data_IF_625831053682
#
_entry.id   IF_625831053682
#
_cell.length_a   1.000
_cell.length_b   1.000
_cell.length_c   1.000
_cell.angle_alpha   90.00
_cell.angle_beta   90.00
_cell.angle_gamma   90.00
#
_symmetry.space_group_name_H-M   'P 1'
#
loop_
_entity.id
_entity.type
_entity.pdbx_description
1 polymer ?
#
# COMPACT_ATOMS: atom_id res chain seq x y z
N UNK A 1 -31.56 33.35 -53.46
CA UNK A 1 -30.82 32.02 -53.04
C UNK A 1 -30.89 32.07 -51.63
N UNK A 2 -30.51 30.51 -51.16
CA UNK A 2 -30.96 30.49 -50.03
C UNK A 2 -29.87 31.60 -48.99
N UNK A 3 -30.65 31.72 -47.72
CA UNK A 3 -30.65 30.65 -46.20
C UNK A 3 -29.42 30.58 -46.01
N UNK A 4 -29.02 30.70 -44.53
CA UNK A 4 -28.88 30.23 -43.12
C UNK A 4 -29.04 31.18 -41.88
N UNK A 5 -29.67 31.02 -41.28
CA UNK A 5 -30.31 30.88 -39.95
C UNK A 5 -29.36 30.86 -39.12
N UNK A 6 -29.39 31.68 -37.72
CA UNK A 6 -30.26 30.78 -35.81
C UNK A 6 -29.03 30.08 -35.69
N UNK A 7 -28.57 30.05 -34.65
CA UNK A 7 -29.01 30.63 -33.16
C UNK A 7 -28.46 31.07 -32.09
N UNK A 8 -28.08 31.61 -30.77
CA UNK A 8 -27.83 31.72 -29.64
C UNK A 8 -27.34 30.40 -28.85
N UNK A 9 -26.27 30.66 -28.23
CA UNK A 9 -25.89 30.25 -26.50
C UNK A 9 -25.30 28.43 -26.50
N UNK A 10 -24.77 28.86 -25.17
CA UNK A 10 -24.67 29.47 -23.90
C UNK A 10 -22.84 29.25 -23.88
N UNK A 11 -22.31 29.29 -23.32
CA UNK A 11 -20.96 29.27 -22.58
C UNK A 11 -20.69 27.91 -21.99
N UNK A 12 -20.83 27.06 -22.36
CA UNK A 12 -20.64 25.38 -21.56
C UNK A 12 -19.26 25.43 -20.81
N UNK A 13 -19.25 25.50 -19.53
CA UNK A 13 -18.87 24.95 -18.69
C UNK A 13 -17.17 24.43 -18.80
N UNK A 14 -16.94 25.72 -17.46
CA UNK A 14 -15.77 24.98 -16.88
C UNK A 14 -15.12 23.50 -17.14
N UNK A 15 -13.86 23.13 -17.95
CA UNK A 15 -14.11 21.74 -17.76
C UNK A 15 -13.26 21.78 -15.86
N UNK A 16 -14.37 21.38 -15.37
CA UNK A 16 -13.51 21.23 -13.98
C UNK A 16 -12.30 20.24 -13.62
N UNK A 17 -11.17 21.41 -13.17
CA UNK A 17 -9.90 20.03 -12.36
C UNK A 17 -10.93 19.37 -12.05
N UNK A 18 -10.95 17.78 -12.76
CA UNK A 18 -11.35 16.58 -12.14
C UNK A 18 -10.43 16.30 -10.99
N UNK A 19 -10.66 16.70 -9.91
CA UNK A 19 -10.24 16.54 -8.96
C UNK A 19 -9.55 14.64 -8.75
N UNK A 20 -8.78 14.18 -8.82
CA UNK A 20 -8.65 13.04 -8.61
C UNK A 20 -9.99 12.68 -7.45
N UNK A 21 -10.53 12.16 -7.60
CA UNK A 21 -11.18 11.55 -6.73
C UNK A 21 -10.96 9.89 -6.67
N UNK A 22 -9.83 10.37 -5.35
CA UNK A 22 -9.77 9.02 -4.53
C UNK A 22 -10.65 8.89 -3.95
N UNK A 23 -11.61 8.21 -4.47
CA UNK A 23 -12.92 7.70 -3.38
C UNK A 23 -12.49 7.84 -2.05
N UNK A 24 -13.03 8.51 -1.09
CA UNK A 24 -13.00 8.74 0.20
C UNK A 24 -11.91 8.30 0.75
N UNK A 25 -10.46 8.78 0.99
CA UNK A 25 -9.52 8.23 1.75
C UNK A 25 -10.00 7.90 2.97
N UNK A 26 -10.56 6.72 2.79
CA UNK A 26 -10.78 6.28 4.48
C UNK A 26 -9.11 5.55 5.11
N UNK A 27 -9.87 6.19 6.49
CA UNK A 27 -8.26 5.89 7.10
C UNK A 27 -7.45 5.06 7.07
N UNK A 28 -7.87 3.72 6.58
CA UNK A 28 -7.26 2.60 6.67
C UNK A 28 -6.94 2.12 5.49
N UNK A 29 -6.59 3.38 4.24
CA UNK A 29 -5.61 2.51 3.31
C UNK A 29 -4.37 2.91 3.12
N UNK A 30 -3.72 1.83 2.85
CA UNK A 30 -1.77 1.75 2.82
C UNK A 30 -2.22 1.82 1.23
N UNK A 31 -1.09 2.73 0.80
CA UNK A 31 -0.43 2.41 -0.30
C UNK A 31 0.97 1.84 -0.43
N UNK A 32 0.92 0.72 -1.03
CA UNK A 32 2.14 0.10 -1.34
C UNK A 32 3.13 1.22 -2.51
N UNK A 33 4.42 0.99 -2.06
CA UNK A 33 5.31 1.81 -3.27
C UNK A 33 6.60 1.57 -3.72
N UNK A 34 7.19 0.97 -4.38
CA UNK A 34 8.36 0.75 -4.49
C UNK A 34 9.44 1.71 -4.38
N UNK A 35 9.67 1.45 -2.59
CA UNK A 35 10.82 2.48 -2.77
C UNK A 35 11.31 1.97 -1.11
N UNK A 36 12.48 1.92 -0.36
CA UNK A 36 13.17 2.18 0.60
C UNK A 36 12.63 1.37 1.90
N UNK A 37 11.32 1.56 2.07
CA UNK A 37 10.69 0.54 3.22
C UNK A 37 10.18 -0.51 3.41
N UNK A 38 10.72 -1.38 4.60
CA UNK A 38 10.88 -2.49 4.80
C UNK A 38 9.94 -3.25 4.70
N UNK A 39 9.93 -4.75 4.06
CA UNK A 39 8.57 -5.41 4.37
C UNK A 39 8.00 -5.06 5.30
N UNK A 40 8.51 -5.33 6.62
CA UNK A 40 7.48 -5.48 7.94
C UNK A 40 7.27 -3.95 8.28
N UNK A 41 7.73 -2.63 7.64
CA UNK A 41 6.87 -1.47 7.71
C UNK A 41 5.48 -1.94 7.75
N UNK A 42 4.77 -2.03 6.37
CA UNK A 42 3.90 -2.24 5.79
C UNK A 42 2.69 -3.33 6.61
N UNK A 43 3.93 -4.68 7.02
CA UNK A 43 3.04 -5.42 7.89
C UNK A 43 2.65 -5.06 9.39
N UNK A 44 3.53 -3.99 9.84
CA UNK A 44 3.46 -3.36 11.62
C UNK A 44 2.10 -2.12 11.11
N UNK A 45 2.55 -1.71 10.32
CA UNK A 45 1.22 -0.67 9.60
C UNK A 45 -0.47 -1.13 9.39
N UNK A 46 -0.45 -2.25 8.82
CA UNK A 46 -1.64 -3.24 8.38
C UNK A 46 -1.89 -4.00 9.73
N UNK A 47 -1.15 -3.87 10.99
CA UNK A 47 -1.37 -4.31 12.00
C UNK A 47 -2.44 -3.22 12.91
N UNK A 48 -1.52 -2.16 12.93
CA UNK A 48 -2.00 -0.69 13.56
C UNK A 48 -3.36 -0.25 13.06
N UNK A 49 -3.17 -0.41 11.48
CA UNK A 49 -4.90 0.01 11.28
C UNK A 49 -5.81 -0.58 11.34
N UNK A 50 -5.87 -2.18 11.56
CA UNK A 50 -6.39 -3.40 12.02
C UNK A 50 -6.67 -2.84 13.59
N UNK A 51 -5.43 -2.64 14.27
CA UNK A 51 -6.45 -2.12 15.78
C UNK A 51 -7.11 -1.07 15.79
N UNK A 52 -6.63 0.28 14.81
CA UNK A 52 -7.95 1.58 14.72
C UNK A 52 -9.11 0.87 14.00
N UNK A 53 -8.83 0.25 13.25
CA UNK A 53 -10.26 -0.23 12.77
C UNK A 53 -10.77 -1.71 12.00
N UNK A 54 -11.59 -2.02 11.76
CA UNK A 54 -11.68 -3.36 11.85
C UNK A 54 -11.49 -4.12 10.35
N UNK A 55 -11.26 -3.30 9.66
CA UNK A 55 -10.38 -3.34 8.30
C UNK A 55 -9.58 -2.48 7.57
N UNK A 56 -8.53 -2.88 6.81
CA UNK A 56 -7.51 -2.11 6.19
C UNK A 56 -7.24 -2.89 5.05
N UNK A 57 -7.49 -1.52 3.84
CA UNK A 57 -6.86 -1.83 2.13
C UNK A 57 -5.54 -1.59 2.19
N UNK A 58 -4.90 -2.90 1.05
CA UNK A 58 -3.43 -2.21 0.53
C UNK A 58 -3.71 -2.30 -0.95
N UNK A 59 -3.18 -1.19 -1.22
CA UNK A 59 -3.00 -1.20 -2.67
C UNK A 59 -1.67 -0.92 -3.27
N UNK A 60 -1.22 -1.92 -4.21
CA UNK A 60 -0.18 -1.53 -5.05
C UNK A 60 -0.42 -1.28 -6.40
N UNK A 61 1.28 -0.54 -7.39
CA UNK A 61 1.28 -0.45 -8.73
C UNK A 61 2.24 -1.34 -9.07
N UNK A 62 2.52 -2.23 -10.36
CA UNK A 62 3.44 -2.78 -10.87
C UNK A 62 4.44 -3.69 -9.66
N UNK A 63 5.91 -3.33 -9.93
CA UNK A 63 6.47 -4.35 -9.22
C UNK A 63 6.01 -4.02 -7.52
N UNK A 64 5.50 -2.85 -6.92
CA UNK A 64 5.17 -3.12 -5.81
C UNK A 64 3.74 -4.15 -5.63
N UNK A 65 3.49 -4.60 -6.34
CA UNK A 65 2.19 -5.71 -6.25
C UNK A 65 2.43 -6.98 -5.11
N UNK A 66 3.94 -7.52 -5.54
CA UNK A 66 4.36 -8.87 -5.00
C UNK A 66 4.59 -8.46 -3.24
N UNK A 67 5.10 -7.15 -2.89
CA UNK A 67 4.94 -6.50 -1.75
C UNK A 67 3.70 -6.72 -0.69
N UNK A 68 2.92 -6.11 -1.54
CA UNK A 68 1.19 -6.32 -0.68
C UNK A 68 0.94 -7.61 -0.87
N UNK A 69 0.75 -8.67 -1.79
CA UNK A 69 0.68 -9.72 -1.85
C UNK A 69 1.49 -10.82 -0.67
N UNK A 70 2.73 -10.38 -0.62
CA UNK A 70 3.42 -11.09 0.91
C UNK A 70 2.95 -10.40 2.00
N UNK A 71 2.89 -8.96 2.24
CA UNK A 71 1.93 -8.34 3.44
C UNK A 71 0.79 -8.98 3.94
N UNK A 72 -0.55 -9.61 2.75
CA UNK A 72 -1.32 -10.23 2.76
C UNK A 72 -1.11 -11.95 3.33
N UNK A 73 -0.52 -12.42 2.69
CA UNK A 73 0.09 -13.89 3.04
C UNK A 73 0.58 -13.79 4.39
N UNK A 74 1.76 -12.64 5.03
CA UNK A 74 2.13 -12.96 6.48
C UNK A 74 1.06 -12.84 7.26
N UNK A 75 -0.01 -11.57 7.08
CA UNK A 75 -1.13 -11.43 8.24
C UNK A 75 -2.07 -12.99 8.26
N UNK A 76 -2.59 -13.15 6.55
CA UNK A 76 -3.17 -14.46 7.27
C UNK A 76 -2.54 -15.49 7.87
N UNK A 77 -1.33 -15.97 7.18
CA UNK A 77 -0.70 -17.02 7.83
C UNK A 77 -0.20 -17.12 9.42
N UNK A 78 0.09 -16.05 9.61
CA UNK A 78 -0.08 -15.56 11.22
C UNK A 78 -1.26 -15.59 11.93
N UNK A 79 -2.63 -15.93 11.89
CA UNK A 79 -3.96 -16.12 11.90
C UNK A 79 -4.39 -14.29 12.49
N UNK A 80 -3.92 -13.37 12.04
CA UNK A 80 -4.19 -12.14 12.00
C UNK A 80 -5.41 -11.34 11.58
N UNK A 81 -5.45 -11.89 9.86
CA UNK A 81 -6.41 -11.22 9.33
C UNK A 81 -7.24 -12.58 8.13
N UNK A 82 -8.34 -11.96 7.90
CA UNK A 82 -8.89 -12.66 6.83
C UNK A 82 -9.51 -12.16 5.39
N UNK A 83 -8.90 -12.28 4.47
CA UNK A 83 -9.27 -11.67 3.13
C UNK A 83 -10.62 -11.26 2.53
N UNK A 84 -11.42 -9.67 2.68
CA UNK A 84 -12.63 -9.95 1.92
C UNK A 84 -12.52 -9.72 0.62
N UNK A 85 -11.65 -8.97 0.26
CA UNK A 85 -11.58 -9.03 -0.95
C UNK A 85 -10.57 -8.37 -1.94
N UNK A 86 -10.26 -9.33 -2.96
CA UNK A 86 -8.98 -9.15 -3.94
C UNK A 86 -9.75 -8.59 -5.52
N UNK A 87 -9.04 -7.47 -5.34
CA UNK A 87 -9.11 -6.65 -6.38
C UNK A 87 -8.21 -6.12 -7.51
N UNK A 88 -8.10 -6.47 -9.13
CA UNK A 88 -7.15 -6.31 -9.65
C UNK A 88 -7.27 -5.62 -11.07
N UNK A 89 -6.67 -4.19 -11.28
CA UNK A 89 -7.22 -3.74 -12.49
C UNK A 89 -6.09 -3.28 -13.03
N UNK A 90 -6.13 -2.13 -14.24
CA UNK A 90 -4.98 -1.62 -15.15
C UNK A 90 -5.46 -0.19 -14.80
N UNK A 91 -4.11 0.80 -14.38
CA UNK A 91 -4.66 2.14 -14.77
C UNK A 91 -3.83 3.09 -15.40
N UNK A 92 -4.46 3.92 -16.52
CA UNK A 92 -3.68 4.89 -17.08
C UNK A 92 -2.65 5.14 -16.79
N UNK A 93 -1.10 5.35 -16.58
CA UNK A 93 -0.44 6.89 -16.05
C UNK A 93 -0.16 7.41 -16.90
N UNK A 94 -0.47 8.96 -16.72
CA UNK A 94 0.50 9.98 -17.89
C UNK A 94 2.32 10.14 -17.28
N UNK A 95 2.91 9.53 -18.10
CA UNK A 95 4.82 9.60 -17.65
C UNK A 95 4.79 11.00 -18.58
N UNK A 96 5.06 12.13 -18.00
CA UNK A 96 5.32 13.67 -19.02
C UNK A 96 7.02 13.60 -19.44
N UNK A 97 7.61 12.47 -19.26
CA UNK A 97 8.72 12.12 -19.42
C UNK A 97 8.79 11.65 -20.86
N UNK A 98 7.97 10.63 -20.99
CA UNK A 98 7.76 9.80 -22.16
C UNK A 98 6.96 9.88 -23.01
N UNK A 99 5.99 10.84 -23.54
CA UNK A 99 4.70 11.29 -23.71
C UNK A 99 3.91 10.18 -24.62
N UNK A 100 3.86 8.99 -23.90
CA UNK A 100 2.77 8.16 -24.28
C UNK A 100 2.07 7.72 -23.21
N UNK A 101 1.02 7.49 -22.61
CA UNK A 101 0.69 7.22 -21.55
C UNK A 101 0.74 5.61 -21.49
N UNK A 102 1.19 5.38 -20.23
CA UNK A 102 1.59 3.60 -19.39
C UNK A 102 0.54 2.76 -18.58
N UNK A 103 0.50 1.72 -19.67
CA UNK A 103 -0.82 0.78 -18.71
C UNK A 103 0.14 0.50 -17.34
N UNK A 104 -0.32 0.49 -16.08
CA UNK A 104 0.14 -0.49 -14.54
C UNK A 104 -0.75 -1.16 -13.89
N UNK A 105 -0.53 -2.63 -14.05
CA UNK A 105 -1.48 -3.33 -12.99
C UNK A 105 -1.47 -2.55 -11.64
N UNK A 106 -2.87 -2.29 -10.77
CA UNK A 106 -2.95 -2.14 -9.83
C UNK A 106 -4.01 -3.26 -9.27
N UNK A 107 -3.30 -3.53 -7.88
CA UNK A 107 -3.99 -4.34 -6.87
C UNK A 107 -4.33 -3.27 -5.75
N UNK A 108 -5.93 -4.06 -5.40
CA UNK A 108 -6.55 -3.65 -3.81
C UNK A 108 -6.76 -4.91 -3.13
N UNK A 109 -6.34 -5.09 -1.85
CA UNK A 109 -7.23 -5.98 -0.84
C UNK A 109 -7.31 -6.03 0.15
N UNK A 110 -8.64 -6.19 0.74
CA UNK A 110 -9.10 -5.65 1.71
C UNK A 110 -8.86 -7.18 2.54
N UNK A 111 -8.34 -6.42 3.79
CA UNK A 111 -8.69 -7.54 4.86
C UNK A 111 -8.70 -7.34 5.96
N UNK A 112 -9.64 -8.04 6.90
CA UNK A 112 -10.77 -7.72 8.32
C UNK A 112 -9.68 -8.58 9.06
N UNK A 113 -9.88 -7.92 10.39
CA UNK A 113 -9.13 -8.61 11.65
C UNK A 113 -10.24 -10.17 11.32
N UNK A 114 -9.41 -11.27 12.06
CA UNK A 114 -9.36 -12.50 12.63
C UNK A 114 -10.01 -12.26 13.71
N UNK A 115 -10.89 -13.06 14.40
CA UNK A 115 -11.30 -13.29 15.62
C UNK A 115 -10.45 -14.16 16.67
N UNK A 116 -9.18 -14.00 16.09
CA UNK A 116 -7.64 -14.12 17.09
C UNK A 116 -6.81 -12.96 17.20
N UNK A 117 -7.33 -12.01 16.20
CA UNK A 117 -6.55 -10.78 15.99
C UNK A 117 -5.76 -10.01 17.65
N UNK A 118 -6.88 -9.63 18.61
CA UNK A 118 -6.78 -9.20 19.36
C UNK A 118 -6.02 -9.92 20.59
N UNK A 119 -5.99 -11.32 20.60
CA UNK A 119 -5.26 -12.23 21.51
C UNK A 119 -3.44 -12.16 21.05
N UNK A 120 -3.53 -12.87 19.49
CA UNK A 120 -2.82 -12.41 19.07
C UNK A 120 -1.65 -11.30 19.18
N UNK A 121 -2.16 -10.13 19.23
CA UNK A 121 -1.68 -8.55 19.49
C UNK A 121 -1.11 -8.51 20.70
N UNK A 122 -1.57 -9.28 22.03
CA UNK A 122 -1.71 -9.14 22.86
C UNK A 122 -0.48 -10.09 23.91
N UNK A 123 -0.60 -10.99 22.92
CA UNK A 123 0.86 -12.26 23.26
C UNK A 123 1.56 -11.33 22.65
N UNK A 124 2.00 -10.78 21.33
CA UNK A 124 3.13 -10.56 21.33
C UNK A 124 3.66 -9.40 21.33
N UNK A 125 2.76 -8.55 22.31
CA UNK A 125 3.48 -7.20 23.18
C UNK A 125 4.21 -8.06 24.38
N UNK A 126 3.85 -9.04 25.13
CA UNK A 126 3.94 -9.50 26.27
C UNK A 126 5.68 -9.99 25.55
N UNK A 127 5.34 -10.55 24.46
CA UNK A 127 6.87 -11.71 24.51
C UNK A 127 8.01 -10.43 23.76
N UNK A 128 7.43 -9.21 23.51
CA UNK A 128 8.23 -8.46 23.07
C UNK A 128 8.97 -7.26 24.46
N UNK A 129 8.28 -7.58 25.23
CA UNK A 129 8.75 -6.68 26.53
C UNK A 129 9.64 -7.98 27.54
N UNK A 130 9.49 -9.24 26.62
CA UNK A 130 10.08 -9.74 27.60
C UNK A 130 11.79 -10.25 26.94
N UNK A 131 12.18 -9.98 26.53
CA UNK A 131 13.44 -9.27 25.25
C UNK A 131 14.03 -8.41 25.80
N UNK A 132 14.70 -8.77 27.16
CA UNK A 132 15.84 -7.51 27.07
C UNK A 132 16.60 -7.63 26.21
N UNK A 133 17.30 -6.14 25.66
CA UNK A 133 18.37 -5.68 24.58
C UNK A 133 19.58 -6.63 25.31
N UNK A 134 19.88 -7.81 24.44
CA UNK A 134 21.00 -8.76 24.00
C UNK A 134 22.17 -8.03 23.03
N UNK A 135 23.10 -6.89 23.25
CA UNK A 135 24.41 -6.90 22.72
C UNK A 135 24.45 -7.47 21.58
N UNK A 136 24.31 -6.41 20.61
CA UNK A 136 25.23 -6.21 19.41
C UNK A 136 26.14 -5.13 19.70
N UNK A 137 27.54 -5.41 20.26
CA UNK A 137 28.63 -4.86 20.38
C UNK A 137 29.36 -6.04 20.69
N UNK A 138 30.10 -5.70 19.57
CA UNK A 138 31.44 -6.34 19.66
C UNK A 138 32.13 -6.08 18.19
N UNK A 139 32.94 -5.31 18.27
CA UNK A 139 33.56 -5.41 16.23
C UNK A 139 33.98 -6.69 16.26
N UNK A 140 34.01 -6.88 14.52
CA UNK A 140 34.98 -7.87 14.09
C UNK A 140 36.24 -7.17 13.55
N UNK A 141 36.87 -7.16 14.26
CA UNK A 141 38.44 -6.65 13.81
C UNK A 141 38.58 -7.47 13.01
N UNK A 142 39.15 -7.21 11.65
CA UNK A 142 39.85 -7.29 10.04
C UNK A 142 40.96 -8.58 10.47
N UNK A 143 41.25 -9.95 10.44
CA UNK A 143 42.51 -10.15 10.76
C UNK A 143 42.81 -10.52 9.60
N UNK A 144 44.02 -10.17 8.99
CA UNK A 144 44.27 -10.23 7.68
C UNK A 144 45.25 -9.52 7.02
N UNK A 145 46.27 -9.03 7.34
CA UNK A 145 47.21 -8.57 7.06
C UNK A 145 48.02 -9.80 6.13
N UNK A 146 48.02 -9.20 4.82
CA UNK A 146 49.13 -10.51 3.92
C UNK A 146 49.70 -8.50 2.94
N UNK A 147 50.82 -8.79 4.08
CA UNK A 147 52.25 -8.29 3.22
C UNK A 147 52.47 -9.40 1.90
N UNK A 148 52.18 -8.72 0.38
CA UNK A 148 53.54 -8.66 -0.35
C UNK A 148 53.15 -7.56 -1.67
#
# INVERSE_FOLDING_TARGET
>A
MASEVVSAGPDVAGVNSVGLGFESHEKNRIQVSNTKKPLFFYVNLAKRYMQQHDEVELSALGMAIATVVTVAEILKNNGLAVEKRILTSTIDMRDEARGRPIQKAKVEIVLAKSENFDELMAAAAEEREVAPEGDFALEHTIPGEIVL
#
